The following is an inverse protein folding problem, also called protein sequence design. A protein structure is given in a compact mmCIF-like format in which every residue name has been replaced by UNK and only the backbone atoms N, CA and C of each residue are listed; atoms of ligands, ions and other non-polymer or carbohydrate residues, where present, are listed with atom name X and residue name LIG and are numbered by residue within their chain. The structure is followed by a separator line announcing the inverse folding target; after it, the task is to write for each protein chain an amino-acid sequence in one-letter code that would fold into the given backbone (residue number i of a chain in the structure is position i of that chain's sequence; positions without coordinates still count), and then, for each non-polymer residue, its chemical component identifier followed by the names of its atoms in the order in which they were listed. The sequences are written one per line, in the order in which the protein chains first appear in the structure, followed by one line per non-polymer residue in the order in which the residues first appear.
data_IF_760077109680
#
_entry.id   IF_760077109680
#
_cell.length_a   1.000
_cell.length_b   1.000
_cell.length_c   1.000
_cell.angle_alpha   90.00
_cell.angle_beta   90.00
_cell.angle_gamma   90.00
#
_symmetry.space_group_name_H-M   'P 1'
#
loop_
_entity.id
_entity.type
_entity.pdbx_description
1 polymer ?
#
# COMPACT_ATOMS: atom_id res chain seq x y z
N UNK A 1 2.26 25.67 11.75
CA UNK A 1 2.40 25.32 10.18
C UNK A 1 1.12 24.03 9.95
N UNK A 2 0.39 24.87 8.92
CA UNK A 2 -0.59 24.31 9.10
C UNK A 2 -0.54 23.10 8.18
N UNK A 3 -0.55 21.82 8.34
CA UNK A 3 -0.64 20.65 7.99
C UNK A 3 -1.37 20.47 6.34
N UNK A 4 -0.92 20.61 5.02
CA UNK A 4 -1.81 20.62 3.79
C UNK A 4 -3.07 19.23 3.85
N UNK A 5 -3.71 19.44 3.24
CA UNK A 5 -5.32 18.34 3.80
C UNK A 5 -5.14 16.99 3.21
N UNK A 6 -4.71 16.69 2.51
CA UNK A 6 -3.92 15.23 2.20
C UNK A 6 -3.41 14.55 2.92
N UNK A 7 -2.17 15.04 4.03
CA UNK A 7 -1.64 14.85 4.56
C UNK A 7 -1.93 14.78 6.48
N UNK A 8 -2.89 15.35 6.78
CA UNK A 8 -3.98 15.81 7.90
C UNK A 8 -4.35 14.66 8.56
N UNK A 9 -4.78 13.38 7.50
CA UNK A 9 -5.18 11.88 7.70
C UNK A 9 -4.36 11.31 8.54
N UNK A 10 -2.58 11.25 8.13
CA UNK A 10 -1.90 10.43 8.58
C UNK A 10 -1.49 11.20 10.27
N UNK A 11 -1.25 13.06 10.03
CA UNK A 11 -0.97 13.24 10.87
C UNK A 11 -1.99 12.86 12.18
N UNK A 12 -3.54 12.77 11.72
CA UNK A 12 -4.07 12.36 12.61
C UNK A 12 -4.22 11.17 13.53
N UNK A 13 -3.01 10.06 13.02
CA UNK A 13 -3.15 8.75 13.27
C UNK A 13 -2.03 9.15 14.11
N UNK A 14 -0.85 9.57 13.63
CA UNK A 14 -0.06 9.84 15.23
C UNK A 14 -0.64 10.14 16.29
N UNK A 15 -1.77 10.40 16.39
CA UNK A 15 -1.80 10.67 18.23
C UNK A 15 -1.87 9.32 18.65
N UNK A 16 -2.59 8.14 17.85
CA UNK A 16 -2.61 6.93 18.38
C UNK A 16 -1.21 6.37 18.95
N UNK A 17 -0.24 6.57 18.06
CA UNK A 17 0.84 6.23 17.77
C UNK A 17 1.97 6.92 18.88
N UNK A 18 1.64 8.50 19.00
CA UNK A 18 2.40 8.91 20.63
C UNK A 18 1.68 8.70 21.79
N UNK A 19 0.22 7.78 21.82
CA UNK A 19 -0.35 7.07 23.22
C UNK A 19 0.29 5.65 22.86
N UNK A 20 0.42 4.96 22.28
CA UNK A 20 0.89 3.50 22.38
C UNK A 20 2.25 3.71 22.79
N UNK A 21 3.62 4.93 22.02
CA UNK A 21 4.89 5.50 22.70
C UNK A 21 4.90 5.68 24.09
N UNK A 22 4.37 5.94 24.54
CA UNK A 22 3.78 6.62 25.97
C UNK A 22 3.65 5.64 27.01
N UNK A 23 2.83 4.54 26.36
CA UNK A 23 2.62 4.08 27.37
C UNK A 23 3.63 3.06 27.19
N UNK A 24 4.60 2.39 26.22
CA UNK A 24 5.71 1.43 26.09
C UNK A 24 6.62 2.45 27.10
N UNK A 25 7.12 3.30 26.75
CA UNK A 25 8.22 4.12 27.59
C UNK A 25 8.42 3.72 29.02
N UNK A 26 6.72 3.67 29.68
CA UNK A 26 6.83 3.79 31.58
C UNK A 26 6.78 2.04 31.35
N UNK A 27 6.64 0.88 30.67
CA UNK A 27 6.59 -0.11 31.22
C UNK A 27 7.86 -0.18 32.27
N UNK A 28 9.16 -0.11 31.82
CA UNK A 28 10.43 0.14 32.77
C UNK A 28 10.19 0.18 34.43
N UNK A 29 9.08 1.44 34.52
CA UNK A 29 8.83 2.34 36.03
C UNK A 29 7.78 1.62 36.48
N UNK A 30 6.41 1.07 35.13
CA UNK A 30 5.56 0.40 35.94
C UNK A 30 4.99 -0.60 35.03
N UNK A 31 5.60 -2.06 35.60
CA UNK A 31 5.56 -3.00 34.61
C UNK A 31 3.60 -3.49 34.94
N UNK A 32 3.16 -3.97 33.50
CA UNK A 32 1.97 -4.30 33.43
C UNK A 32 1.74 -5.66 34.43
N UNK A 33 0.82 -6.07 35.12
CA UNK A 33 0.07 -6.85 35.64
C UNK A 33 -0.13 -8.18 35.74
N UNK A 34 -0.51 -8.11 33.89
CA UNK A 34 -0.63 -9.14 33.39
C UNK A 34 0.79 -9.06 32.12
N UNK A 35 1.29 -9.58 32.10
CA UNK A 35 2.60 -9.21 30.94
C UNK A 35 2.37 -9.48 29.44
N UNK A 36 1.60 -10.75 29.51
CA UNK A 36 0.73 -11.63 28.06
C UNK A 36 0.04 -11.35 27.34
N UNK A 37 -1.28 -10.81 28.58
CA UNK A 37 -2.36 -9.96 27.80
C UNK A 37 -1.91 -8.34 27.13
N UNK A 38 -1.15 -7.35 27.74
CA UNK A 38 -0.52 -6.60 27.96
C UNK A 38 -0.06 -6.77 26.23
N UNK A 39 1.34 -7.46 26.36
CA UNK A 39 1.80 -8.02 24.63
C UNK A 39 0.83 -8.21 23.58
N UNK A 40 -0.28 -8.91 24.33
CA UNK A 40 -1.05 -9.08 22.95
C UNK A 40 -2.00 -7.96 22.48
N UNK A 41 -2.38 -7.28 23.20
CA UNK A 41 -2.68 -6.19 22.94
C UNK A 41 -1.75 -4.98 22.72
N UNK A 42 -0.87 -4.96 22.68
CA UNK A 42 -0.01 -3.84 22.03
C UNK A 42 0.25 -4.58 20.19
N UNK A 43 0.14 -5.68 20.09
CA UNK A 43 0.03 -6.65 18.90
C UNK A 43 -1.24 -6.05 18.22
N UNK A 44 -2.32 -6.31 19.03
CA UNK A 44 -3.80 -6.24 18.11
C UNK A 44 -3.91 -4.05 17.76
N UNK A 45 -3.14 -3.35 18.85
CA UNK A 45 -3.26 -2.09 18.55
C UNK A 45 -2.39 -1.78 17.13
N UNK A 46 -1.74 -1.94 17.26
CA UNK A 46 -0.29 -2.51 16.05
C UNK A 46 -1.21 -2.57 14.74
N UNK A 47 -1.82 -3.71 14.78
CA UNK A 47 -2.76 -4.18 13.66
C UNK A 47 -3.59 -3.39 13.38
N UNK A 48 -3.95 -3.00 14.46
CA UNK A 48 -5.17 -1.77 13.69
C UNK A 48 -4.96 -0.58 13.61
N UNK A 49 -3.84 0.26 14.28
CA UNK A 49 -3.54 1.79 14.14
C UNK A 49 -2.22 2.21 13.44
N UNK A 50 -1.19 1.20 13.27
CA UNK A 50 -0.24 1.92 13.35
C UNK A 50 0.10 1.09 12.17
N UNK A 51 0.36 -0.19 11.88
CA UNK A 51 0.62 -1.02 10.32
C UNK A 51 -0.31 -0.49 8.62
N UNK A 52 -1.44 0.03 8.72
CA UNK A 52 -2.11 0.84 7.83
C UNK A 52 -1.44 2.27 7.78
N UNK A 53 -1.17 2.59 8.78
CA UNK A 53 -0.51 4.12 8.70
C UNK A 53 0.79 3.75 7.98
N UNK A 54 1.51 2.68 8.21
CA UNK A 54 2.86 2.76 7.47
C UNK A 54 2.82 2.11 6.44
N UNK A 55 1.64 1.29 5.98
CA UNK A 55 1.83 1.10 4.56
C UNK A 55 1.46 2.14 3.37
N UNK A 56 0.27 3.05 4.45
CA UNK A 56 0.47 4.26 3.47
C UNK A 56 1.04 5.25 3.16
N UNK A 57 1.97 5.16 4.20
CA UNK A 57 2.88 6.29 3.90
C UNK A 57 4.18 5.45 2.78
N UNK A 58 4.35 3.80 2.81
CA UNK A 58 5.35 3.29 2.06
C UNK A 58 4.49 2.83 1.03
N UNK A 59 3.82 2.75 0.61
CA UNK A 59 2.68 2.90 -0.65
C UNK A 59 3.18 4.23 -1.27
N UNK A 60 2.74 5.24 -0.87
CA UNK A 60 2.45 6.65 -1.16
C UNK A 60 3.24 7.86 -1.18
N UNK A 61 4.19 7.44 -0.60
CA UNK A 61 5.08 8.87 0.60
C UNK A 61 6.08 8.62 -0.18
N UNK A 62 6.93 7.53 -0.06
CA UNK A 62 8.41 6.62 -0.02
C UNK A 62 8.33 6.66 -1.95
N UNK A 63 8.11 6.44 -2.47
CA UNK A 63 8.23 6.25 -3.91
C UNK A 63 8.21 7.68 -4.29
N UNK A 64 7.26 8.57 -4.03
CA UNK A 64 7.30 10.05 -4.49
C UNK A 64 8.85 10.87 -4.02
N UNK A 65 9.20 10.37 -2.41
CA UNK A 65 10.52 10.68 -2.33
C UNK A 65 11.49 10.27 -2.60
N UNK A 66 11.95 9.13 -3.23
CA UNK A 66 12.96 8.29 -4.48
C UNK A 66 12.64 8.92 -5.18
N UNK A 67 11.73 9.70 -6.08
CA UNK A 67 12.08 10.53 -7.67
C UNK A 67 12.14 12.21 -6.72
N UNK A 68 12.65 12.27 -5.22
CA UNK A 68 12.65 13.71 -5.41
C UNK A 68 13.76 13.54 -5.14
N UNK A 69 14.96 15.11 -4.57
CA UNK A 69 16.68 15.48 -4.52
C UNK A 69 16.96 14.62 -3.53
N UNK A 70 18.44 14.80 -3.00
CA UNK A 70 19.04 13.83 -2.15
C UNK A 70 18.30 14.23 -0.64
N UNK A 71 17.64 15.24 -0.34
CA UNK A 71 17.24 15.38 0.66
C UNK A 71 16.22 14.43 1.33
N UNK A 72 14.93 14.13 0.02
CA UNK A 72 14.09 13.21 0.24
C UNK A 72 14.31 11.99 0.43
N UNK A 73 15.41 11.54 -0.96
CA UNK A 73 15.51 10.18 -0.45
C UNK A 73 16.20 9.80 0.79
N UNK A 74 17.07 10.80 1.50
CA UNK A 74 17.49 10.55 2.98
C UNK A 74 16.79 10.21 3.64
N UNK A 75 15.26 11.24 3.83
CA UNK A 75 14.26 11.22 4.64
C UNK A 75 13.72 9.66 4.66
N UNK A 76 13.01 8.79 3.66
CA UNK A 76 12.51 7.99 2.90
C UNK A 76 13.81 6.53 3.45
N UNK A 77 14.78 7.25 3.37
CA UNK A 77 15.89 5.98 3.62
C UNK A 77 15.62 5.36 5.26
N UNK A 78 15.29 6.96 5.79
CA UNK A 78 15.25 6.94 7.64
C UNK A 78 13.92 6.33 7.63
N UNK A 79 12.85 6.68 7.26
CA UNK A 79 11.64 5.88 7.00
C UNK A 79 11.73 4.60 7.21
N UNK A 80 11.99 4.21 6.10
CA UNK A 80 12.04 2.53 5.84
C UNK A 80 13.09 1.48 6.85
N UNK A 81 14.49 2.18 7.32
CA UNK A 81 15.10 1.96 8.19
C UNK A 81 14.64 1.87 9.89
N UNK A 82 13.29 3.06 10.07
CA UNK A 82 12.74 3.22 11.41
C UNK A 82 11.77 2.35 11.33
N UNK A 83 10.72 1.72 10.10
CA UNK A 83 9.57 0.80 9.86
C UNK A 83 10.25 -0.06 10.24
N UNK A 84 11.38 -1.12 9.54
CA UNK A 84 12.08 -2.02 9.74
C UNK A 84 12.33 -2.15 11.04
N UNK A 85 13.27 -1.24 11.91
CA UNK A 85 13.18 -1.73 13.01
C UNK A 85 11.98 -1.76 14.45
N UNK A 86 11.26 -0.98 13.48
CA UNK A 86 10.23 -0.93 14.49
C UNK A 86 9.36 -2.39 14.60
N UNK A 87 9.06 -2.69 13.65
CA UNK A 87 8.67 -4.19 13.34
C UNK A 87 9.55 -5.49 13.52
N UNK A 88 10.65 -5.14 13.73
CA UNK A 88 11.65 -6.19 14.29
C UNK A 88 11.39 -5.99 15.95
N UNK A 89 11.10 -5.03 16.54
CA UNK A 89 11.16 -5.25 18.05
C UNK A 89 9.94 -5.62 18.37
N UNK A 90 8.72 -5.28 17.44
CA UNK A 90 7.58 -5.98 17.86
C UNK A 90 7.46 -6.80 17.43
N UNK A 91 7.96 -7.96 16.74
CA UNK A 91 8.10 -8.72 16.35
C UNK A 91 8.77 -9.69 17.69
N UNK A 92 9.68 -9.20 18.17
CA UNK A 92 10.93 -9.94 18.76
C UNK A 92 10.16 -9.71 20.58
N UNK A 93 9.44 -9.04 20.59
CA UNK A 93 8.46 -8.71 22.22
C UNK A 93 7.56 -9.37 22.49
N UNK A 94 8.37 -9.69 23.62
CA UNK A 94 7.86 -11.17 24.56
C UNK A 94 7.22 -10.74 26.37
N UNK A 95 6.64 -11.23 26.69
CA UNK A 95 6.75 -10.95 28.35
C UNK A 95 7.80 -11.04 29.05
N UNK A 96 9.35 -11.98 28.65
CA UNK A 96 10.72 -12.04 29.39
C UNK A 96 11.24 -10.62 28.66
N UNK A 97 11.37 -9.82 28.01
CA UNK A 97 11.85 -9.12 27.57
C UNK A 97 11.37 -7.75 27.67
N UNK A 98 10.31 -7.69 27.87
CA UNK A 98 8.98 -6.37 28.03
C UNK A 98 9.71 -5.08 28.92
N UNK A 99 10.29 -5.35 30.11
CA UNK A 99 10.97 -4.51 30.64
C UNK A 99 12.08 -2.81 29.47
N UNK A 100 12.84 -4.27 28.59
CA UNK A 100 14.17 -3.64 27.99
C UNK A 100 13.63 -3.16 26.74
N UNK A 101 12.90 -4.01 26.29
CA UNK A 101 12.79 -3.61 25.13
C UNK A 101 11.62 -2.90 24.68
N UNK A 102 10.33 -2.96 25.23
CA UNK A 102 9.02 -1.88 25.27
C UNK A 102 9.43 -0.12 24.98
N UNK A 103 10.30 -0.37 26.25
CA UNK A 103 10.69 1.81 26.20
C UNK A 103 11.63 2.06 24.79
N UNK A 104 12.32 1.04 23.93
CA UNK A 104 12.98 0.95 22.95
C UNK A 104 12.03 1.26 21.72
N UNK A 105 11.05 0.51 22.17
CA UNK A 105 9.91 0.38 20.91
C UNK A 105 9.31 1.64 20.89
N UNK A 106 8.26 1.93 22.09
CA UNK A 106 8.33 3.70 22.50
C UNK A 106 8.81 4.66 21.75
N UNK A 107 10.44 4.41 22.45
CA UNK A 107 11.05 5.55 22.11
C UNK A 107 11.62 5.69 20.51
N UNK A 108 11.65 5.01 20.38
CA UNK A 108 11.90 4.78 18.57
C UNK A 108 10.31 5.11 17.63
N UNK A 109 9.33 4.58 18.35
CA UNK A 109 8.08 5.12 17.54
C UNK A 109 7.65 6.44 17.82
N UNK A 110 7.73 7.53 18.79
CA UNK A 110 7.60 8.59 19.35
C UNK A 110 8.84 9.45 18.52
N UNK A 111 10.54 9.14 18.14
CA UNK A 111 11.16 9.57 17.45
C UNK A 111 11.14 9.88 16.42
N UNK A 112 10.48 8.42 15.59
CA UNK A 112 9.59 8.32 14.26
C UNK A 112 8.71 9.34 14.12
N UNK A 113 7.57 9.65 14.81
CA UNK A 113 6.78 10.19 14.44
C UNK A 113 7.02 11.54 14.68
N UNK A 114 7.90 11.74 15.57
CA UNK A 114 8.50 13.57 15.49
C UNK A 114 9.46 13.84 14.04
N UNK A 115 9.68 12.90 13.43
CA UNK A 115 10.99 13.69 12.39
C UNK A 115 10.01 13.67 11.17
N UNK A 116 8.62 12.30 10.65
CA UNK A 116 8.28 12.70 9.70
C UNK A 116 7.13 13.70 9.98
N UNK A 117 6.31 14.70 11.56
CA UNK A 117 5.85 15.91 11.48
C UNK A 117 6.66 16.96 11.33
N UNK A 118 7.96 17.29 12.20
CA UNK A 118 8.84 18.13 11.48
C UNK A 118 9.81 18.66 10.67
N UNK A 119 10.21 16.92 9.79
CA UNK A 119 11.37 16.86 8.91
C UNK A 119 10.59 16.65 7.38
N UNK A 120 10.13 15.45 7.51
CA UNK A 120 9.54 14.52 6.24
C UNK A 120 8.49 14.93 5.54
N UNK A 121 7.36 15.38 6.62
CA UNK A 121 6.26 16.21 5.72
C UNK A 121 6.65 17.78 5.34
N UNK A 122 6.90 18.07 5.82
CA UNK A 122 7.19 19.22 5.79
C UNK A 122 8.14 19.30 4.22
N UNK A 123 8.81 18.54 4.49
CA UNK A 123 9.87 18.56 2.84
C UNK A 123 8.62 18.18 1.71
N UNK A 124 7.89 17.18 1.88
CA UNK A 124 7.50 16.39 1.02
C UNK A 124 6.29 17.88 0.72
N UNK A 125 5.92 18.86 1.44
CA UNK A 125 4.91 19.22 0.68
C UNK A 125 5.85 20.91 0.17
N UNK A 126 6.82 20.73 0.76
CA UNK A 126 7.89 21.85 -0.51
C UNK A 126 7.91 21.69 -1.39
N UNK A 127 8.26 19.90 -1.42
CA UNK A 127 8.58 19.29 -3.23
C UNK A 127 8.04 19.16 -4.15
N UNK A 128 6.88 18.88 -3.20
CA UNK A 128 5.57 18.16 -4.30
C UNK A 128 4.73 19.43 -5.28
N UNK A 129 4.47 19.36 -6.24
CA UNK A 129 3.12 20.29 -6.83
C UNK A 129 2.12 19.82 -6.66
N UNK A 130 1.15 20.97 -6.52
CA UNK A 130 -0.13 21.04 -6.06
C UNK A 130 -1.23 20.01 -6.51
N UNK A 131 -0.70 19.73 -7.84
CA UNK A 131 -1.26 18.37 -8.66
C UNK A 131 -1.41 17.31 -7.74
N UNK A 132 -0.01 16.86 -7.24
CA UNK A 132 0.67 15.65 -7.10
C UNK A 132 -0.15 15.43 -5.91
N UNK A 133 -0.18 16.86 -4.86
CA UNK A 133 -0.37 16.73 -3.14
C UNK A 133 -2.32 16.59 -3.39
N UNK A 134 -2.85 16.95 -4.36
CA UNK A 134 -4.25 16.74 -4.49
C UNK A 134 -4.75 14.97 -4.98
N UNK A 135 -3.75 14.78 -5.65
CA UNK A 135 -4.05 13.49 -6.24
C UNK A 135 -3.80 12.44 -5.01
N UNK A 136 -3.06 12.87 -3.96
CA UNK A 136 -2.51 11.93 -2.76
C UNK A 136 -3.99 11.71 -1.34
N UNK A 137 -4.58 12.91 -2.01
CA UNK A 137 -5.50 12.83 -0.72
C UNK A 137 -6.88 11.69 -0.85
N UNK A 138 -7.05 11.40 -2.19
CA UNK A 138 -7.83 10.16 -1.89
C UNK A 138 -7.07 8.78 -2.31
N UNK A 139 -6.07 8.75 -2.23
CA UNK A 139 -4.60 7.89 -2.11
C UNK A 139 -4.24 7.57 -0.93
N UNK A 140 -4.33 8.53 0.13
CA UNK A 140 -3.76 8.08 1.78
C UNK A 140 -5.12 7.32 2.48
N UNK A 141 -6.12 7.51 2.02
CA UNK A 141 -7.44 5.81 2.44
C UNK A 141 -6.67 5.03 2.93
N UNK A 142 -6.92 4.45 3.42
CA UNK A 142 -6.94 3.07 3.93
C UNK A 142 -7.07 1.58 2.84
N UNK A 143 -8.91 2.26 2.29
CA UNK A 143 -9.60 1.92 1.18
C UNK A 143 -10.06 2.76 0.76
N UNK A 144 -9.37 3.16 -0.38
CA UNK A 144 -9.50 4.16 -1.49
C UNK A 144 -10.77 3.95 -1.92
N UNK A 145 -11.63 5.28 -1.99
CA UNK A 145 -12.68 5.61 -2.33
C UNK A 145 -13.25 6.18 -3.42
N UNK A 146 -13.38 5.92 -4.79
CA UNK A 146 -13.52 6.20 -6.36
C UNK A 146 -14.93 6.49 -6.96
N UNK A 147 -14.93 7.02 -7.18
CA UNK A 147 -16.70 8.10 -8.17
C UNK A 147 -16.75 6.97 -9.35
N UNK A 148 -17.95 6.27 -9.06
CA UNK A 148 -18.68 5.94 -10.99
C UNK A 148 -18.75 6.69 -11.79
N UNK A 149 -17.65 7.02 -13.00
CA UNK A 149 -18.05 8.15 -14.32
C UNK A 149 -18.35 7.33 -15.12
N UNK A 150 -19.30 5.69 -15.55
CA UNK A 150 -19.54 5.43 -16.42
C UNK A 150 -19.45 3.82 -16.23
N UNK A 151 -20.10 3.23 -17.01
CA UNK A 151 -20.54 1.80 -17.02
C UNK A 151 -20.07 1.46 -18.56
N UNK A 152 -19.66 -0.09 -18.49
CA UNK A 152 -19.41 -0.27 -19.78
C UNK A 152 -20.04 -2.25 -19.61
N UNK A 153 -19.53 -2.73 -20.27
CA UNK A 153 -19.95 -4.55 -20.67
C UNK A 153 -18.92 -5.07 -20.74
N UNK A 154 -18.04 -6.46 -20.10
CA UNK A 154 -17.03 -6.63 -20.43
C UNK A 154 -17.17 -7.61 -21.52
N UNK A 155 -16.47 -8.77 -22.19
CA UNK A 155 -16.35 -9.87 -22.90
C UNK A 155 -17.12 -10.69 -22.76
N UNK A 156 -17.75 -11.02 -21.30
CA UNK A 156 -18.61 -11.95 -20.58
C UNK A 156 -20.39 -11.49 -20.47
N UNK A 157 -20.13 -10.09 -20.63
CA UNK A 157 -21.39 -9.14 -21.32
C UNK A 157 -22.19 -8.95 -19.28
N UNK A 158 -21.13 -8.96 -18.68
CA UNK A 158 -20.98 -8.57 -16.84
C UNK A 158 -21.04 -7.41 -17.31
N UNK A 159 -21.66 -6.30 -16.09
CA UNK A 159 -21.55 -4.52 -16.08
C UNK A 159 -20.16 -4.50 -15.61
N UNK A 160 -19.71 -3.76 -15.59
CA UNK A 160 -18.31 -2.67 -15.12
C UNK A 160 -18.40 -1.57 -14.75
N UNK A 161 -18.08 -0.82 -13.35
CA UNK A 161 -18.32 0.40 -13.45
C UNK A 161 -16.78 1.15 -13.77
N UNK A 162 -16.84 2.64 -14.20
CA UNK A 162 -15.65 3.25 -14.47
C UNK A 162 -15.66 3.89 -13.37
N UNK A 163 -14.09 4.19 -13.17
CA UNK A 163 -14.02 4.77 -11.52
C UNK A 163 -13.08 6.26 -12.21
N UNK A 164 -13.86 6.98 -11.63
CA UNK A 164 -12.23 8.81 -11.86
C UNK A 164 -11.64 7.83 -11.60
N UNK A 165 -10.73 7.23 -11.08
CA UNK A 165 -9.17 6.78 -10.37
C UNK A 165 -8.52 6.02 -11.85
N UNK A 166 -9.24 5.61 -13.29
CA UNK A 166 -9.27 5.32 -13.57
C UNK A 166 -8.91 3.77 -13.79
N UNK A 167 -9.40 3.09 -12.69
CA UNK A 167 -9.90 1.62 -12.67
C UNK A 167 -11.37 1.35 -12.85
N UNK A 168 -11.04 -0.36 -13.46
CA UNK A 168 -12.92 -0.52 -13.54
C UNK A 168 -13.62 -1.44 -12.68
N UNK A 169 -14.58 -1.67 -11.93
CA UNK A 169 -14.58 -2.31 -11.32
C UNK A 169 -16.06 -3.48 -11.47
N UNK A 170 -16.37 -4.65 -11.91
CA UNK A 170 -17.23 -5.79 -11.81
C UNK A 170 -18.34 -5.30 -10.69
N UNK A 171 -19.73 -5.21 -11.53
CA UNK A 171 -21.27 -4.71 -10.80
C UNK A 171 -21.88 -6.06 -11.05
N UNK A 172 -21.90 -7.26 -9.93
CA UNK A 172 -22.22 -8.27 -10.37
C UNK A 172 -23.60 -8.28 -8.82
N UNK A 173 -24.92 -8.75 -9.42
CA UNK A 173 -25.73 -9.57 -8.95
C UNK A 173 -25.31 -10.98 -8.10
N UNK A 174 -24.95 -10.69 -6.89
CA UNK A 174 -24.28 -11.96 -6.35
C UNK A 174 -24.96 -12.16 -4.88
N UNK A 175 -26.42 -12.55 -4.92
CA UNK A 175 -26.78 -12.89 -3.63
C UNK A 175 -26.25 -13.69 -2.78
N UNK A 176 -26.63 -13.73 -1.55
CA UNK A 176 -27.09 -12.87 -0.48
C UNK A 176 -26.02 -11.86 -0.65
N UNK A 177 -24.86 -11.71 -1.23
CA UNK A 177 -23.89 -10.83 -0.94
C UNK A 177 -23.71 -9.44 -1.41
N UNK A 178 -24.67 -9.28 -2.42
CA UNK A 178 -24.84 -8.37 -3.53
C UNK A 178 -25.83 -8.45 -4.36
N UNK A 179 -26.76 -7.21 -3.93
CA UNK A 179 -28.24 -6.70 -4.46
C UNK A 179 -27.77 -5.15 -6.02
N UNK A 180 -26.77 -5.71 -6.36
CA UNK A 180 -27.19 -5.03 -7.89
C UNK A 180 -27.98 -5.19 -9.04
N UNK A 181 -28.88 -5.43 -8.48
CA UNK A 181 -29.66 -5.55 -9.30
C UNK A 181 -30.10 -4.33 -10.26
N UNK A 182 -30.15 -3.04 -9.76
CA UNK A 182 -30.00 -1.86 -10.34
C UNK A 182 -29.13 -1.56 -11.04
N UNK A 183 -27.75 -2.17 -11.83
CA UNK A 183 -26.97 -2.42 -12.59
C UNK A 183 -27.82 -2.61 -14.21
N UNK A 184 -29.20 -3.28 -13.96
CA UNK A 184 -29.78 -3.78 -15.48
C UNK A 184 -30.11 -2.89 -15.70
N UNK A 185 -30.79 -1.85 -15.19
CA UNK A 185 -31.92 -0.88 -15.66
C UNK A 185 -31.04 0.42 -15.59
N UNK A 186 -30.89 1.37 -17.46
CA UNK A 186 -30.51 2.32 -17.68
C UNK A 186 -30.75 3.44 -16.76
N UNK A 187 -31.82 3.55 -16.23
CA UNK A 187 -32.23 4.67 -15.68
C UNK A 187 -31.90 4.43 -14.24
N UNK A 188 -31.77 3.48 -13.41
CA UNK A 188 -30.80 3.10 -12.43
C UNK A 188 -29.42 3.21 -12.28
N UNK A 189 -28.53 2.84 -13.22
CA UNK A 189 -27.09 3.01 -13.98
C UNK A 189 -27.05 4.37 -13.57
N UNK A 190 -27.79 5.19 -14.14
CA UNK A 190 -27.71 7.03 -14.53
C UNK A 190 -27.67 7.44 -13.10
N UNK A 191 -28.73 7.13 -12.17
CA UNK A 191 -28.74 7.56 -10.97
C UNK A 191 -27.40 7.26 -10.09
N UNK A 192 -27.27 5.94 -10.25
CA UNK A 192 -25.75 5.72 -9.55
C UNK A 192 -24.33 6.29 -10.08
N UNK A 193 -24.42 7.31 -10.69
CA UNK A 193 -23.22 7.78 -11.60
C UNK A 193 -22.87 8.77 -10.40
N UNK A 194 -21.31 8.89 -10.10
CA UNK A 194 -20.94 10.24 -8.55
C UNK A 194 -21.17 8.68 -7.39
N UNK A 195 -21.62 8.32 -7.35
CA UNK A 195 -21.63 6.86 -6.54
C UNK A 195 -20.01 6.35 -6.40
N UNK A 196 -19.64 6.55 -4.62
CA UNK A 196 -18.28 6.31 -4.24
C UNK A 196 -18.33 4.45 -4.16
N UNK A 197 -17.39 4.12 -4.90
CA UNK A 197 -16.96 2.19 -4.72
C UNK A 197 -15.27 2.34 -3.70
N UNK A 198 -15.68 1.41 -3.35
CA UNK A 198 -14.07 0.95 -2.50
C UNK A 198 -12.89 0.06 -4.01
N UNK A 199 -12.10 1.10 -4.11
CA UNK A 199 -11.35 0.84 -5.59
C UNK A 199 -9.88 -0.04 -4.71
N UNK A 200 -9.99 -1.82 -5.01
CA UNK A 200 -9.06 -2.47 -4.32
C UNK A 200 -7.96 -2.06 -5.13
N UNK A 201 -7.54 -1.98 -6.78
CA UNK A 201 -7.02 -1.59 -7.61
C UNK A 201 -6.24 -0.49 -7.16
N UNK A 202 -6.63 0.53 -6.55
CA UNK A 202 -6.26 1.96 -5.99
C UNK A 202 -5.43 1.59 -4.98
N UNK A 203 -5.03 0.47 -3.75
CA UNK A 203 -4.21 -0.25 -2.93
C UNK A 203 -3.39 -0.71 -3.41
N UNK A 204 -2.76 -1.46 -4.98
CA UNK A 204 -1.38 -1.49 -5.46
C UNK A 204 -0.59 -0.60 -5.64
N UNK A 205 0.47 -0.88 -5.32
CA UNK A 205 1.48 0.11 -5.91
C UNK A 205 1.45 1.12 -6.98
N UNK A 206 1.99 2.34 -7.35
CA UNK A 206 2.72 2.73 -8.36
C UNK A 206 3.75 3.24 -8.55
N UNK A 207 3.96 2.57 -10.24
CA UNK A 207 5.15 3.01 -10.47
C UNK A 207 5.21 4.60 -10.45
N UNK A 208 6.85 5.14 -10.26
CA UNK A 208 6.61 6.35 -9.84
C UNK A 208 7.03 7.18 -11.96
N UNK A 209 6.49 8.24 -11.97
CA UNK A 209 6.60 8.41 -13.16
C UNK A 209 8.29 8.68 -13.77
N UNK A 210 9.03 8.56 -13.01
CA UNK A 210 10.42 8.60 -13.20
C UNK A 210 11.34 7.82 -13.15
N UNK A 211 10.08 6.36 -13.38
CA UNK A 211 10.99 5.44 -13.26
C UNK A 211 10.49 4.95 -14.84
N UNK A 212 12.16 4.19 -15.25
CA UNK A 212 11.84 3.93 -16.58
C UNK A 212 12.36 2.46 -16.95
N UNK A 213 11.91 2.06 -17.89
CA UNK A 213 12.00 0.29 -18.19
C UNK A 213 13.77 -0.07 -18.17
N UNK A 214 14.42 -0.67 -17.74
CA UNK A 214 15.75 -1.01 -18.52
C UNK A 214 15.94 -2.65 -18.86
N UNK A 215 14.60 -3.47 -18.30
CA UNK A 215 14.97 -4.89 -18.34
C UNK A 215 13.56 -5.22 -18.96
N UNK A 216 12.99 -6.87 -19.79
CA UNK A 216 12.19 -7.45 -19.73
C UNK A 216 12.33 -9.03 -19.87
N UNK A 217 11.47 -9.31 -19.31
CA UNK A 217 11.36 -10.47 -19.34
C UNK A 217 11.24 -11.46 -21.18
N UNK A 218 11.41 -12.49 -20.86
CA UNK A 218 10.78 -13.42 -22.55
C UNK A 218 9.07 -13.45 -22.20
N UNK A 219 7.46 -13.89 -22.73
CA UNK A 219 6.76 -14.19 -22.05
C UNK A 219 6.91 -15.49 -21.69
N UNK A 220 6.19 -15.83 -20.51
CA UNK A 220 5.77 -16.71 -19.80
C UNK A 220 4.56 -17.39 -19.38
N UNK A 221 4.30 -18.79 -19.76
CA UNK A 221 3.36 -19.09 -19.38
C UNK A 221 3.38 -20.37 -18.39
N UNK A 222 2.23 -21.08 -17.97
CA UNK A 222 2.10 -22.59 -16.64
C UNK A 222 3.52 -23.10 -16.66
N UNK A 223 4.17 -23.16 -17.92
CA UNK A 223 5.19 -24.24 -18.71
C UNK A 223 6.53 -23.68 -18.18
N UNK A 224 6.41 -22.42 -18.88
CA UNK A 224 7.90 -21.86 -18.91
C UNK A 224 8.03 -20.82 -17.68
N UNK A 225 7.34 -20.20 -17.13
CA UNK A 225 7.43 -19.86 -15.97
C UNK A 225 8.42 -19.82 -15.04
N UNK A 226 9.65 -18.91 -14.40
CA UNK A 226 10.74 -19.59 -13.59
C UNK A 226 9.76 -19.67 -12.00
N UNK A 227 9.94 -20.75 -11.89
CA UNK A 227 9.29 -21.44 -10.32
C UNK A 227 9.99 -20.11 -8.75
N UNK A 228 11.27 -18.83 -9.14
CA UNK A 228 11.24 -18.12 -8.43
C UNK A 228 9.55 -17.15 -8.27
N UNK A 229 9.49 -16.74 -9.47
CA UNK A 229 7.94 -15.85 -9.38
C UNK A 229 6.80 -16.36 -9.13
N UNK A 230 6.73 -17.81 -8.78
CA UNK A 230 5.39 -18.31 -7.71
C UNK A 230 5.59 -18.58 -6.66
N UNK A 231 6.38 -18.08 -5.83
CA UNK A 231 6.76 -17.85 -4.70
C UNK A 231 7.35 -16.68 -4.15
N UNK A 232 7.14 -16.54 -2.82
CA UNK A 232 7.29 -14.85 -1.85
C UNK A 232 8.68 -14.82 -2.45
N UNK A 233 8.98 -13.56 -3.26
CA UNK A 233 10.28 -12.74 -3.44
C UNK A 233 9.81 -11.42 -3.23
N UNK A 234 11.62 -10.63 -3.66
CA UNK A 234 11.68 -9.32 -3.29
C UNK A 234 12.13 -8.85 -4.35
N UNK A 235 12.27 -7.77 -5.55
CA UNK A 235 12.93 -7.25 -6.18
C UNK A 235 13.87 -6.22 -5.31
N UNK A 236 15.23 -6.21 -5.81
CA UNK A 236 16.02 -4.97 -5.23
C UNK A 236 15.61 -3.69 -4.79
N UNK A 237 16.09 -2.84 -4.05
CA UNK A 237 15.98 -1.69 -3.79
C UNK A 237 16.04 -0.67 -4.77
N UNK A 238 15.09 -0.08 -5.37
CA UNK A 238 15.23 0.93 -6.28
C UNK A 238 14.77 0.59 -7.40
N UNK A 239 14.30 -1.22 -7.99
CA UNK A 239 13.84 -1.35 -9.09
C UNK A 239 12.28 -1.65 -8.94
N UNK A 240 11.47 -1.62 -9.55
CA UNK A 240 10.13 -1.64 -9.93
C UNK A 240 9.57 -2.67 -10.74
N UNK A 241 8.62 -3.34 -10.75
CA UNK A 241 8.29 -4.32 -11.64
C UNK A 241 6.81 -4.16 -11.79
N UNK A 242 6.26 -4.47 -13.62
CA UNK A 242 5.37 -4.33 -14.42
C UNK A 242 4.57 -5.52 -14.75
N UNK A 243 4.07 -6.26 -13.80
CA UNK A 243 3.51 -7.53 -14.30
C UNK A 243 2.36 -6.69 -15.87
N UNK A 244 2.32 -7.94 -16.88
CA UNK A 244 2.20 -7.56 -18.15
C UNK A 244 1.06 -8.40 -18.11
N UNK A 245 -0.19 -8.79 -18.14
CA UNK A 245 -0.95 -10.28 -18.57
C UNK A 245 -1.13 -9.90 -20.11
N UNK A 246 -0.83 -10.65 -20.53
CA UNK A 246 -1.15 -10.70 -22.60
C UNK A 246 -2.20 -11.79 -23.14
N UNK A 247 -2.82 -12.69 -21.71
CA UNK A 247 -3.95 -13.40 -22.14
C UNK A 247 -4.18 -14.08 -20.61
N UNK A 248 -5.18 -14.89 -20.96
CA UNK A 248 -5.90 -15.49 -19.17
C UNK A 248 -5.59 -14.57 -18.01
N UNK A 249 -5.40 -14.96 -16.93
CA UNK A 249 -5.76 -14.46 -15.42
C UNK A 249 -4.41 -14.46 -15.02
N UNK A 250 -3.76 -13.50 -13.89
CA UNK A 250 -2.66 -13.80 -13.00
C UNK A 250 -3.31 -13.30 -12.02
N UNK A 251 -3.54 -14.39 -10.75
CA UNK A 251 -3.25 -13.49 -9.04
C UNK A 251 -1.66 -13.38 -8.77
N UNK A 252 -1.91 -11.89 -8.31
CA UNK A 252 -0.88 -11.32 -8.34
C UNK A 252 -0.80 -10.62 -6.54
N UNK A 253 -0.04 -11.80 -5.50
CA UNK A 253 -0.59 -11.47 -4.19
C UNK A 253 0.70 -10.68 -3.85
N UNK A 254 0.79 -9.33 -2.90
CA UNK A 254 1.46 -8.96 -2.03
C UNK A 254 1.19 -9.24 -0.69
N UNK A 255 2.26 -9.85 -0.23
CA UNK A 255 2.82 -10.74 1.06
C UNK A 255 3.04 -10.09 2.31
N UNK A 256 2.42 -8.67 2.12
CA UNK A 256 2.54 -7.67 3.28
C UNK A 256 1.72 -7.64 4.38
N UNK A 257 1.62 -6.65 5.25
CA UNK A 257 1.00 -6.68 6.59
C UNK A 257 -1.19 -7.04 6.12
N UNK A 258 -0.72 -6.49 4.61
CA UNK A 258 -2.05 -5.75 4.20
C UNK A 258 -2.93 -6.98 3.47
N UNK A 259 -2.08 -8.29 2.98
CA UNK A 259 -1.63 -9.58 2.64
C UNK A 259 -2.96 -9.36 1.04
N UNK A 260 -2.54 -8.41 0.08
CA UNK A 260 -3.46 -8.17 -0.81
C UNK A 260 -3.14 -9.36 -2.01
N UNK A 261 -4.33 -9.50 -2.83
CA UNK A 261 -4.71 -10.37 -3.80
C UNK A 261 -4.97 -9.42 -5.23
N UNK A 262 -4.52 -9.21 -6.07
CA UNK A 262 -5.10 -8.39 -7.38
C UNK A 262 -5.19 -9.58 -8.34
N UNK A 263 -6.61 -9.76 -9.02
CA UNK A 263 -6.94 -10.37 -10.23
C UNK A 263 -6.45 -9.93 -11.76
N UNK A 264 -5.14 -9.83 -11.93
CA UNK A 264 -4.79 -9.41 -13.04
C UNK A 264 -5.05 -9.76 -14.58
N UNK A 265 -5.46 -8.97 -15.58
CA UNK A 265 -6.11 -9.17 -16.91
C UNK A 265 -5.30 -8.13 -18.18
N UNK A 266 -5.71 -9.02 -19.34
CA UNK A 266 -5.00 -7.58 -20.03
C UNK A 266 -5.45 -6.41 -20.06
N UNK A 267 -4.88 -5.23 -20.14
CA UNK A 267 -5.10 -4.08 -19.94
C UNK A 267 -4.95 -3.62 -18.50
N UNK A 268 -4.88 -4.37 -17.51
CA UNK A 268 -4.90 -4.73 -16.04
C UNK A 268 -3.08 -4.65 -15.89
N UNK A 269 -2.20 -3.73 -15.65
CA UNK A 269 -1.10 -3.42 -14.56
C UNK A 269 -0.89 -4.25 -13.37
N UNK A 270 -0.61 -5.26 -13.29
CA UNK A 270 0.25 -5.35 -11.74
C UNK A 270 1.51 -4.54 -11.45
N UNK A 271 1.65 -3.48 -10.61
CA UNK A 271 2.62 -3.26 -10.25
C UNK A 271 3.12 -3.78 -9.22
N UNK A 272 4.59 -3.56 -8.87
CA UNK A 272 5.78 -4.35 -7.88
C UNK A 272 6.36 -3.15 -7.32
N UNK A 273 6.42 -2.68 -5.92
CA UNK A 273 7.52 -2.01 -5.55
C UNK A 273 8.48 -2.64 -5.44
N UNK A 274 10.11 -2.09 -5.18
CA UNK A 274 11.09 -2.55 -4.51
C UNK A 274 10.54 -3.02 -3.43
N UNK A 275 11.60 -3.98 -2.94
CA UNK A 275 11.79 -4.84 -1.56
C UNK A 275 10.23 -5.06 -0.81
N UNK A 276 9.50 -4.67 -1.82
CA UNK A 276 8.39 -5.71 -1.26
C UNK A 276 7.98 -7.12 -1.32
N UNK A 277 7.41 -8.28 -0.55
CA UNK A 277 7.04 -9.26 -0.46
C UNK A 277 6.21 -9.62 -1.71
N UNK A 278 6.22 -10.50 -2.42
CA UNK A 278 4.96 -10.94 -3.72
C UNK A 278 5.21 -12.35 -4.37
N UNK A 279 4.35 -12.47 -4.49
CA UNK A 279 4.28 -14.11 -5.95
C UNK A 279 3.30 -13.82 -7.15
N UNK A 280 3.42 -14.65 -7.64
CA UNK A 280 2.13 -14.65 -8.75
C UNK A 280 1.74 -16.10 -9.12
N UNK A 281 0.20 -16.16 -9.29
CA UNK A 281 0.29 -17.45 -9.90
C UNK A 281 -0.90 -17.14 -11.01
N UNK A 282 -0.33 -17.99 -12.04
CA UNK A 282 -1.27 -18.13 -13.39
C UNK A 282 -2.46 -19.03 -13.25
N UNK A 283 -3.45 -18.10 -14.21
CA UNK A 283 -4.41 -19.27 -14.41
C UNK A 283 -4.34 -19.79 -15.66
N UNK A 284 -5.30 -20.05 -16.13
CA UNK A 284 -5.34 -21.37 -17.22
C UNK A 284 -5.15 -20.39 -18.37
N UNK A 285 -4.47 -20.94 -19.22
CA UNK A 285 -3.92 -20.38 -20.42
C UNK A 285 -3.58 -18.87 -20.44
N UNK A 286 -2.84 -19.00 -19.14
CA UNK A 286 -2.01 -17.11 -18.67
C UNK A 286 -0.92 -17.38 -19.97
N UNK A 287 -0.72 -15.87 -20.22
CA UNK A 287 0.64 -15.61 -21.00
C UNK A 287 0.88 -14.30 -19.75
N UNK A 288 2.09 -14.16 -19.58
CA UNK A 288 2.13 -13.00 -18.76
C UNK A 288 3.84 -12.56 -19.09
N UNK A 289 4.20 -10.97 -19.30
CA UNK A 289 5.33 -10.59 -19.46
C UNK A 289 6.17 -9.82 -17.99
N UNK A 290 7.19 -9.86 -17.88
CA UNK A 290 7.43 -8.55 -16.61
C UNK A 290 8.28 -7.61 -17.10
N UNK A 291 8.21 -6.29 -17.13
CA UNK A 291 8.68 -5.54 -17.14
C UNK A 291 9.54 -4.45 -15.95
N UNK A 292 11.03 -4.03 -15.86
CA UNK A 292 11.92 -4.27 -14.85
C UNK A 292 12.06 -2.26 -15.00
N UNK A 293 11.80 -1.67 -14.23
CA UNK A 293 11.66 0.44 -14.23
C UNK A 293 12.28 0.20 -12.68
N UNK A 294 13.53 1.62 -13.66
CA UNK A 294 14.20 2.00 -11.99
C UNK A 294 14.25 3.51 -12.85
N UNK A 295 14.22 4.38 -11.57
CA UNK A 295 13.74 6.02 -12.04
C UNK A 295 15.93 5.79 -11.90
N UNK A 296 16.39 7.07 -12.70
CA UNK A 296 17.48 7.25 -12.98
C UNK A 296 18.32 7.86 -11.31
N UNK A 297 19.87 7.08 -11.30
CA UNK A 297 20.08 7.69 -10.40
C UNK A 297 20.29 8.99 -10.55
N UNK A 298 19.61 9.99 -9.80
CA UNK A 298 20.29 11.31 -10.11
C UNK A 298 22.10 11.36 -9.24
N UNK A 299 23.06 12.10 -10.07
CA UNK A 299 24.34 11.57 -9.59
C UNK A 299 24.52 13.11 -8.44
#
# INVERSE_FOLDING_TARGET
MNRHECLRGLSRDHHHALVLARTLVRVSAEPPTDPDSFVAEIRTQWTAEIAPHFTAEERELLPLSDCGDQQLRAHAQRIRSDHAQLRQLLDTLAPSNLADQAPELGQLLAAHVRFEERTWFPALEAALDPSTLEALSHRLQPIPESQITGFHRDDEDIWVAELDCGHAQHIRHAPPFSLAAWVNEPAERAAHLGTRLRCQLCRMPRRPPCATMYKQTPEYDETTIPAGLLRSHRLRGGAWGEIEVIAGTVEYVLEDEDNLTFALRPGVLGIVAPERPHHIALGPSARVRVRFCRCAKLE
#
